data_IF_984312421858
#
_entry.id   IF_984312421858
#
_cell.length_a   1.000
_cell.length_b   1.000
_cell.length_c   1.000
_cell.angle_alpha   90.00
_cell.angle_beta   90.00
_cell.angle_gamma   90.00
#
_symmetry.space_group_name_H-M   'P 1'
#
loop_
_entity.id
_entity.type
_entity.pdbx_description
1 polymer ?
#
# COMPACT_ATOMS: atom_id res chain seq x y z
N UNK A 1 -3.87 -7.83 32.32
CA UNK A 1 -4.33 -8.66 30.55
C UNK A 1 -4.84 -7.65 30.19
N UNK A 2 -4.42 -6.93 29.11
CA UNK A 2 -4.74 -5.44 28.30
C UNK A 2 -6.07 -5.72 27.98
N UNK A 3 -7.36 -5.04 27.88
CA UNK A 3 -8.34 -5.12 27.38
C UNK A 3 -8.34 -5.23 25.73
N UNK A 4 -7.24 -4.10 25.51
CA UNK A 4 -7.59 -4.71 24.17
C UNK A 4 -7.54 -5.98 23.36
N UNK A 5 -6.47 -6.67 23.39
CA UNK A 5 -6.19 -8.22 23.85
C UNK A 5 -7.58 -9.13 23.48
N UNK A 6 -8.24 -8.99 24.40
CA UNK A 6 -9.70 -9.75 25.05
C UNK A 6 -11.17 -9.82 24.05
N UNK A 7 -10.83 -8.26 23.38
CA UNK A 7 -11.62 -8.33 22.28
C UNK A 7 -11.56 -8.25 21.29
N UNK A 8 -10.42 -8.62 20.44
CA UNK A 8 -10.09 -8.92 19.22
C UNK A 8 -9.71 -10.94 19.77
N UNK A 9 -9.92 -11.11 20.22
CA UNK A 9 -9.77 -12.93 20.91
C UNK A 9 -11.05 -13.23 20.97
N UNK A 10 -12.28 -12.60 21.04
CA UNK A 10 -13.81 -12.72 21.19
C UNK A 10 -13.86 -12.36 19.38
N UNK A 11 -13.74 -11.39 18.75
CA UNK A 11 -13.82 -11.33 17.41
C UNK A 11 -13.69 -12.80 16.55
N UNK A 12 -12.13 -12.99 16.94
CA UNK A 12 -11.57 -14.25 16.31
C UNK A 12 -12.42 -15.56 16.91
N UNK A 13 -12.46 -15.92 18.03
CA UNK A 13 -13.16 -16.82 18.44
C UNK A 13 -15.14 -17.00 18.04
N UNK A 14 -15.29 -16.16 17.86
CA UNK A 14 -16.93 -15.78 17.12
C UNK A 14 -16.76 -15.21 16.00
N UNK A 15 -16.09 -15.67 15.26
CA UNK A 15 -15.69 -14.95 13.84
C UNK A 15 -16.60 -15.69 12.48
N UNK A 16 -17.41 -16.80 12.49
CA UNK A 16 -18.29 -17.46 12.05
C UNK A 16 -19.79 -17.21 12.53
N UNK A 17 -20.37 -16.93 13.33
CA UNK A 17 -21.32 -15.98 13.97
C UNK A 17 -21.43 -14.60 13.40
N UNK A 18 -20.53 -13.86 13.13
CA UNK A 18 -20.19 -12.64 12.74
C UNK A 18 -20.36 -13.07 11.01
N UNK A 19 -19.83 -14.06 10.93
CA UNK A 19 -19.74 -14.18 9.21
C UNK A 19 -21.68 -14.37 9.07
N UNK A 20 -22.73 -15.18 9.35
CA UNK A 20 -24.07 -15.74 9.56
C UNK A 20 -24.47 -14.26 9.68
N UNK A 21 -24.53 -13.44 10.53
CA UNK A 21 -24.76 -12.17 10.65
C UNK A 21 -24.62 -11.40 9.08
N UNK A 22 -23.11 -11.23 8.47
CA UNK A 22 -22.77 -10.65 7.72
C UNK A 22 -23.75 -11.38 6.16
N UNK A 23 -23.83 -12.58 6.06
CA UNK A 23 -24.66 -13.13 4.94
C UNK A 23 -25.75 -13.03 5.20
N UNK A 24 -26.55 -12.61 6.06
CA UNK A 24 -27.90 -11.87 6.31
C UNK A 24 -28.48 -10.53 6.05
N UNK A 25 -27.12 -10.18 6.16
CA UNK A 25 -26.74 -8.48 5.80
C UNK A 25 -27.10 -8.70 4.62
N UNK A 26 -26.20 -9.20 3.76
CA UNK A 26 -26.16 -9.68 2.53
C UNK A 26 -26.94 -9.85 1.34
N UNK A 27 -28.17 -10.81 2.29
CA UNK A 27 -29.41 -11.22 1.05
C UNK A 27 -29.95 -9.87 1.03
N UNK A 28 -30.12 -8.97 2.03
CA UNK A 28 -31.26 -7.60 2.41
C UNK A 28 -30.47 -6.29 1.84
N UNK A 29 -29.91 -6.53 2.36
CA UNK A 29 -28.70 -5.19 1.97
C UNK A 29 -27.12 -5.30 1.53
N UNK A 30 -26.97 -5.90 0.23
CA UNK A 30 -25.84 -6.25 -0.35
C UNK A 30 -25.11 -5.00 0.01
N UNK A 31 -25.19 -3.81 -0.76
CA UNK A 31 -24.27 -2.44 -0.33
C UNK A 31 -23.83 -2.43 0.99
N UNK A 32 -24.95 -2.51 1.82
CA UNK A 32 -24.36 -2.67 3.24
C UNK A 32 -23.78 -3.21 3.64
N UNK A 33 -23.79 -4.66 3.17
CA UNK A 33 -22.59 -5.76 4.05
C UNK A 33 -21.55 -5.91 3.17
N UNK A 34 -20.73 -5.29 1.78
CA UNK A 34 -19.71 -4.71 1.74
C UNK A 34 -19.18 -4.55 2.84
N UNK A 35 -19.25 -2.93 3.29
CA UNK A 35 -18.96 -2.29 3.90
C UNK A 35 -18.45 -2.46 5.51
N UNK A 36 -19.66 -3.45 5.99
CA UNK A 36 -19.55 -4.32 6.88
C UNK A 36 -18.77 -5.33 6.83
N UNK A 37 -18.54 -5.75 5.43
CA UNK A 37 -17.46 -7.25 5.34
C UNK A 37 -15.86 -6.60 5.76
N UNK A 38 -15.72 -5.51 4.64
CA UNK A 38 -14.56 -4.94 4.74
C UNK A 38 -14.32 -4.58 5.98
N UNK A 39 -14.73 -3.83 6.67
CA UNK A 39 -14.73 -3.69 8.37
C UNK A 39 -14.05 -5.07 8.96
N UNK A 40 -14.90 -5.70 8.71
CA UNK A 40 -14.76 -7.04 9.82
C UNK A 40 -13.54 -7.86 9.43
N UNK A 41 -12.91 -7.73 8.17
CA UNK A 41 -11.85 -7.90 7.82
C UNK A 41 -10.79 -7.44 8.27
N UNK A 42 -10.83 -5.96 8.19
CA UNK A 42 -9.86 -5.17 9.05
C UNK A 42 -9.77 -5.67 10.20
N UNK A 43 -10.98 -6.13 11.46
CA UNK A 43 -10.54 -6.05 12.82
C UNK A 43 -10.07 -7.85 12.58
N UNK A 44 -10.30 -8.73 12.03
CA UNK A 44 -9.45 -10.15 11.54
C UNK A 44 -7.98 -9.69 11.68
N UNK A 45 -7.69 -9.23 10.60
CA UNK A 45 -6.48 -8.62 10.23
C UNK A 45 -5.55 -8.21 11.87
N UNK A 46 -6.47 -6.92 12.45
CA UNK A 46 -5.82 -6.72 13.82
C UNK A 46 -5.64 -7.57 14.43
N UNK A 47 -6.67 -8.64 14.77
CA UNK A 47 -6.67 -9.62 15.41
C UNK A 47 -5.03 -10.57 15.64
N UNK A 48 -5.00 -11.22 14.07
CA UNK A 48 -3.97 -11.78 13.58
C UNK A 48 -2.53 -11.75 14.15
N UNK A 49 -2.54 -9.71 13.58
CA UNK A 49 -1.22 -8.83 14.22
C UNK A 49 -1.16 -8.89 15.72
N UNK A 50 -2.47 -8.86 16.57
CA UNK A 50 -2.08 -9.17 17.83
C UNK A 50 -1.51 -10.33 18.01
N UNK A 51 -1.27 -11.17 17.63
CA UNK A 51 -1.16 -13.01 17.78
C UNK A 51 0.11 -13.38 16.92
N UNK A 52 0.56 -12.66 17.02
CA UNK A 52 1.78 -12.45 15.19
C UNK A 52 3.04 -13.18 16.00
N UNK A 53 3.48 -13.39 17.51
CA UNK A 53 4.14 -13.72 17.81
C UNK A 53 4.21 -15.31 18.26
N UNK A 54 2.89 -15.61 18.05
CA UNK A 54 2.38 -17.32 18.27
C UNK A 54 2.34 -17.90 17.46
N UNK A 55 2.41 -19.02 17.55
CA UNK A 55 1.25 -20.01 16.16
C UNK A 55 -0.05 -20.45 16.97
N UNK A 56 -0.85 -20.06 16.23
CA UNK A 56 -2.37 -19.99 16.61
C UNK A 56 -3.04 -20.89 15.27
N UNK A 57 -3.99 -21.18 15.91
CA UNK A 57 -5.17 -21.76 13.95
C UNK A 57 -5.53 -20.28 13.14
N UNK A 58 -5.51 -19.13 14.36
CA UNK A 58 -6.31 -18.03 13.93
C UNK A 58 -5.98 -17.49 12.18
N UNK A 59 -4.88 -17.86 11.56
CA UNK A 59 -4.79 -17.54 10.50
C UNK A 59 -5.41 -18.53 9.48
N UNK A 60 -5.70 -19.74 9.39
CA UNK A 60 -6.47 -20.47 9.27
C UNK A 60 -7.88 -19.97 9.34
N UNK A 61 -8.66 -19.74 10.22
CA UNK A 61 -9.72 -19.78 10.47
C UNK A 61 -10.25 -18.05 9.61
N UNK A 62 -9.02 -17.16 9.46
CA UNK A 62 -9.45 -16.06 8.47
C UNK A 62 -9.01 -16.63 6.97
N UNK A 63 -8.21 -17.28 6.75
CA UNK A 63 -8.17 -17.58 5.43
C UNK A 63 -9.30 -18.32 5.09
N UNK A 64 -10.17 -19.03 6.01
CA UNK A 64 -11.27 -19.64 5.79
C UNK A 64 -12.69 -18.68 5.58
N UNK A 65 -12.95 -17.92 6.38
CA UNK A 65 -13.61 -16.65 6.12
C UNK A 65 -13.47 -15.89 5.08
N UNK A 66 -12.24 -15.20 4.50
CA UNK A 66 -12.33 -15.04 3.35
C UNK A 66 -12.37 -15.56 2.18
N UNK A 67 -12.16 -16.55 1.96
CA UNK A 67 -12.73 -18.00 1.03
C UNK A 67 -14.31 -17.80 1.09
N UNK A 68 -14.95 -18.22 2.11
CA UNK A 68 -16.08 -17.71 2.06
C UNK A 68 -16.65 -16.58 1.42
N UNK A 69 -16.05 -15.29 2.04
CA UNK A 69 -17.11 -13.71 1.76
C UNK A 69 -16.58 -14.22 -0.19
N UNK A 70 -15.22 -14.23 -0.05
CA UNK A 70 -14.91 -13.96 -1.57
C UNK A 70 -15.65 -14.48 -2.39
N UNK A 71 -16.08 -16.18 -2.10
CA UNK A 71 -16.90 -16.30 -2.94
C UNK A 71 -18.54 -16.34 -2.92
N UNK A 72 -19.03 -15.08 -1.63
CA UNK A 72 -20.03 -14.71 -1.54
C UNK A 72 -20.24 -13.74 -2.86
N UNK A 73 -18.75 -12.52 -2.96
CA UNK A 73 -19.07 -11.48 -3.66
C UNK A 73 -18.58 -12.01 -5.09
N UNK A 74 -17.83 -12.93 -5.24
CA UNK A 74 -17.96 -13.35 -6.40
C UNK A 74 -19.14 -14.20 -7.09
N UNK A 75 -19.78 -14.70 -6.48
CA UNK A 75 -21.08 -14.79 -6.41
C UNK A 75 -22.00 -13.63 -7.10
N UNK A 76 -22.28 -12.73 -6.38
CA UNK A 76 -22.53 -11.26 -6.97
C UNK A 76 -22.20 -10.48 -7.76
N UNK A 77 -21.08 -10.56 -7.93
CA UNK A 77 -20.36 -10.21 -9.31
C UNK A 77 -20.96 -10.83 -10.65
N UNK A 78 -20.73 -12.06 -10.37
CA UNK A 78 -20.91 -12.66 -11.75
C UNK A 78 -22.31 -12.77 -12.07
N UNK A 79 -23.56 -12.53 -10.73
CA UNK A 79 -24.35 -12.50 -10.97
C UNK A 79 -24.85 -11.01 -11.90
N UNK A 80 -23.99 -10.34 -11.45
CA UNK A 80 -24.43 -8.58 -12.64
C UNK A 80 -23.64 -8.95 -13.14
N UNK A 81 -22.36 -9.20 -13.78
CA UNK A 81 -22.11 -9.65 -15.24
C UNK A 81 -22.93 -10.49 -15.99
N UNK A 82 -23.54 -11.63 -15.41
CA UNK A 82 -23.91 -12.86 -16.53
C UNK A 82 -25.45 -13.09 -16.59
N UNK A 83 -26.25 -11.59 -15.59
CA UNK A 83 -27.52 -11.99 -15.16
C UNK A 83 -28.50 -12.94 -14.53
N UNK A 84 -27.12 -14.32 -14.02
CA UNK A 84 -27.92 -15.52 -13.78
C UNK A 84 -27.91 -15.15 -12.17
N UNK A 85 -29.34 -15.30 -11.82
CA UNK A 85 -29.47 -15.08 -10.26
C UNK A 85 -29.24 -16.39 -9.68
N UNK A 86 -29.24 -17.42 -10.39
CA UNK A 86 -29.45 -18.78 -9.54
C UNK A 86 -27.90 -18.99 -8.41
N UNK A 87 -26.86 -18.58 -9.23
CA UNK A 87 -25.52 -18.66 -8.85
C UNK A 87 -25.49 -18.10 -7.54
N UNK A 88 -26.01 -17.06 -6.66
CA UNK A 88 -26.57 -16.24 -5.47
C UNK A 88 -26.74 -17.00 -4.82
N UNK A 89 -27.91 -17.86 -4.75
CA UNK A 89 -28.53 -18.65 -3.88
C UNK A 89 -27.82 -20.23 -3.27
N UNK A 90 -26.80 -20.64 -4.41
CA UNK A 90 -26.21 -21.99 -4.36
C UNK A 90 -25.05 -21.01 -3.59
N UNK A 91 -24.49 -20.01 -3.53
CA UNK A 91 -23.46 -19.53 -2.83
C UNK A 91 -23.79 -20.00 -1.15
N UNK A 92 -24.73 -19.01 -0.79
CA UNK A 92 -25.21 -18.27 0.87
C UNK A 92 -25.55 -19.94 0.97
N UNK A 93 -26.19 -21.09 0.86
CA UNK A 93 -26.30 -22.25 1.44
C UNK A 93 -25.23 -23.28 1.38
N UNK A 94 -24.05 -22.80 0.47
CA UNK A 94 -22.52 -23.65 0.70
C UNK A 94 -22.13 -23.43 2.47
N UNK A 95 -22.26 -22.17 2.25
CA UNK A 95 -21.56 -20.74 3.22
C UNK A 95 -21.96 -21.46 4.49
N UNK A 96 -23.29 -21.21 4.29
CA UNK A 96 -23.96 -21.10 5.97
C UNK A 96 -23.66 -22.33 6.40
N UNK A 97 -23.87 -23.87 5.52
CA UNK A 97 -23.62 -25.06 5.88
C UNK A 97 -22.45 -25.57 6.11
N UNK A 98 -21.20 -24.75 5.57
CA UNK A 98 -19.68 -24.74 6.26
C UNK A 98 -19.74 -23.95 7.54
N UNK A 99 -20.26 -22.74 7.64
CA UNK A 99 -20.19 -21.82 8.64
C UNK A 99 -20.60 -22.60 9.76
N UNK A 100 -22.03 -23.16 9.63
CA UNK A 100 -22.44 -23.95 10.94
C UNK A 100 -21.86 -25.46 11.42
N UNK A 101 -21.00 -26.29 9.90
CA UNK A 101 -19.88 -27.06 10.69
C UNK A 101 -18.77 -26.59 11.17
N UNK A 102 -18.49 -25.20 10.98
CA UNK A 102 -16.99 -24.93 12.05
C UNK A 102 -17.44 -24.59 13.36
N UNK A 103 -18.88 -24.38 13.61
CA UNK A 103 -19.33 -23.64 14.54
C UNK A 103 -19.51 -24.97 15.68
N UNK A 104 -19.08 -26.36 15.00
CA UNK A 104 -19.32 -27.33 15.53
C UNK A 104 -18.05 -28.30 15.73
N UNK A 105 -16.76 -27.84 15.06
CA UNK A 105 -15.71 -28.21 14.77
C UNK A 105 -14.28 -27.40 14.34
N UNK A 106 -13.64 -27.37 15.53
CA UNK A 106 -12.71 -26.18 15.73
C UNK A 106 -11.87 -26.55 14.66
N UNK A 107 -10.71 -25.45 14.24
CA UNK A 107 -9.23 -26.25 13.02
C UNK A 107 -8.53 -26.31 14.28
N UNK A 108 -7.73 -27.08 14.09
CA UNK A 108 -6.51 -27.87 14.94
C UNK A 108 -5.16 -27.55 14.63
N UNK A 109 -5.26 -27.11 13.07
CA UNK A 109 -3.48 -27.02 12.86
C UNK A 109 -3.19 -25.46 13.32
N UNK A 110 -2.13 -25.42 13.60
CA UNK A 110 -1.38 -24.12 14.28
C UNK A 110 -0.34 -23.55 12.93
N UNK A 111 -0.33 -22.19 13.10
CA UNK A 111 1.22 -21.27 12.14
C UNK A 111 1.11 -20.43 12.26
N UNK A 112 2.06 -19.77 12.31
CA UNK A 112 2.83 -18.03 12.21
C UNK A 112 2.97 -17.60 10.75
N UNK A 113 1.82 -16.66 10.28
CA UNK A 113 1.79 -16.26 9.05
C UNK A 113 3.35 -15.43 9.31
N UNK A 114 3.64 -14.74 9.62
CA UNK A 114 5.20 -14.16 9.71
C UNK A 114 6.38 -15.41 9.51
N UNK A 115 6.09 -16.80 9.97
CA UNK A 115 7.23 -17.89 9.77
C UNK A 115 6.61 -18.20 8.23
N UNK A 116 5.09 -18.51 7.64
CA UNK A 116 5.19 -19.12 6.68
C UNK A 116 4.45 -18.72 5.18
N UNK A 117 5.41 -17.76 4.38
CA UNK A 117 5.36 -17.01 3.33
C UNK A 117 4.27 -17.27 2.67
N UNK A 118 3.76 -18.81 2.11
CA UNK A 118 2.60 -19.72 1.69
C UNK A 118 1.54 -18.96 2.54
N UNK A 119 1.34 -19.02 3.75
CA UNK A 119 -0.11 -18.56 4.28
C UNK A 119 0.08 -16.94 4.30
N UNK A 120 0.74 -16.45 4.35
CA UNK A 120 0.68 -15.01 4.34
C UNK A 120 0.08 -14.19 3.13
N UNK A 121 0.64 -15.02 1.91
CA UNK A 121 0.30 -15.06 0.46
C UNK A 121 -0.62 -15.38 -0.09
N UNK A 122 -1.69 -16.23 1.36
CA UNK A 122 -3.31 -16.67 0.52
C UNK A 122 -4.21 -15.92 1.05
N UNK A 123 -3.28 -15.30 2.57
CA UNK A 123 -4.08 -14.58 3.49
C UNK A 123 -4.37 -12.93 2.39
N UNK A 124 -3.17 -12.50 1.67
CA UNK A 124 -3.16 -11.36 1.15
C UNK A 124 -4.13 -11.42 -0.36
N UNK A 125 -3.71 -12.17 -0.77
CA UNK A 125 -4.44 -13.37 -2.31
C UNK A 125 -6.29 -12.82 -1.83
N UNK A 126 -6.37 -13.53 -0.92
CA UNK A 126 -7.96 -13.76 -0.71
C UNK A 126 -8.45 -12.31 -0.29
N UNK A 127 -7.87 -11.53 0.54
CA UNK A 127 -8.24 -10.38 0.80
C UNK A 127 -8.42 -9.41 0.15
N UNK A 128 -7.37 -9.59 -0.97
CA UNK A 128 -7.17 -8.71 -2.23
C UNK A 128 -8.40 -9.10 -3.66
N UNK A 129 -8.95 -10.60 -3.60
CA UNK A 129 -10.11 -11.25 -4.20
C UNK A 129 -11.05 -10.52 -3.74
N UNK A 130 -11.30 -10.34 -2.64
CA UNK A 130 -12.69 -10.43 -1.93
C UNK A 130 -12.70 -8.76 -1.82
N UNK A 131 -11.73 -7.95 -2.18
CA UNK A 131 -11.76 -6.46 -2.26
C UNK A 131 -12.18 -6.49 -3.98
N UNK A 132 -11.05 -7.13 -4.53
CA UNK A 132 -11.47 -7.45 -6.03
C UNK A 132 -12.73 -6.75 -6.43
N UNK A 133 -13.70 -8.33 -6.03
CA UNK A 133 -15.09 -8.91 -6.43
C UNK A 133 -16.25 -7.60 -5.64
N UNK A 134 -16.07 -7.20 -4.09
CA UNK A 134 -16.76 -6.56 -4.03
C UNK A 134 -17.02 -5.10 -4.27
N UNK A 135 -15.47 -4.68 -4.58
CA UNK A 135 -15.67 -3.49 -5.61
C UNK A 135 -15.99 -3.57 -7.13
N UNK A 136 -15.93 -4.59 -8.31
CA UNK A 136 -16.58 -4.89 -9.47
C UNK A 136 -18.33 -4.57 -9.04
N UNK A 137 -18.56 -5.12 -7.88
CA UNK A 137 -20.09 -5.75 -7.73
C UNK A 137 -20.36 -4.37 -7.52
N UNK A 138 -20.06 -3.43 -6.45
CA UNK A 138 -20.59 -2.08 -6.44
C UNK A 138 -20.64 -1.81 -7.39
N UNK A 139 -19.60 -1.35 -8.31
CA UNK A 139 -19.56 -0.65 -9.81
C UNK A 139 -20.30 -0.97 -10.78
N UNK A 140 -20.71 -2.96 -11.48
CA UNK A 140 -21.77 -2.80 -11.81
C UNK A 140 -22.95 -2.64 -11.32
N UNK A 141 -23.56 -2.51 -10.16
CA UNK A 141 -24.74 -2.09 -9.77
C UNK A 141 -24.45 -0.73 -9.60
N UNK A 142 -24.01 0.57 -10.16
CA UNK A 142 -24.57 1.65 -10.99
C UNK A 142 -24.25 1.69 -12.12
N UNK A 143 -24.35 0.86 -12.96
CA UNK A 143 -24.58 0.96 -14.20
C UNK A 143 -23.48 1.74 -15.41
N UNK A 144 -22.56 2.13 -14.54
CA UNK A 144 -21.99 3.21 -15.72
C UNK A 144 -20.18 2.46 -15.42
N UNK A 145 -20.10 1.03 -15.34
CA UNK A 145 -18.92 0.68 -15.68
C UNK A 145 -18.80 -0.47 -16.80
N UNK A 146 -17.64 -0.26 -17.26
CA UNK A 146 -16.96 -0.87 -18.12
C UNK A 146 -15.54 -2.24 -17.61
N UNK A 147 -16.02 -3.07 -17.45
CA UNK A 147 -15.43 -4.24 -17.50
C UNK A 147 -14.08 -4.34 -17.97
N UNK A 148 -14.30 -4.37 -19.18
CA UNK A 148 -12.78 -4.36 -20.15
C UNK A 148 -12.47 -2.57 -20.59
N UNK A 149 -12.79 -1.68 -19.63
CA UNK A 149 -12.58 -0.50 -20.23
C UNK A 149 -10.78 0.17 -20.66
N UNK A 150 -10.11 -0.45 -19.65
CA UNK A 150 -8.58 -0.34 -19.54
C UNK A 150 -7.95 -1.00 -20.62
N UNK A 151 -8.07 -2.12 -21.58
CA UNK A 151 -7.33 -2.66 -22.49
C UNK A 151 -8.15 -2.99 -23.74
N UNK A 152 -9.71 -2.88 -23.67
CA UNK A 152 -10.69 -3.53 -24.26
C UNK A 152 -11.06 -5.29 -23.97
N UNK A 153 -11.93 -5.56 -25.14
CA UNK A 153 -12.31 -7.06 -24.81
C UNK A 153 -11.85 -7.81 -26.32
N UNK A 154 -11.10 -9.10 -26.16
CA UNK A 154 -10.56 -9.58 -26.79
C UNK A 154 -11.63 -10.88 -27.35
N UNK A 155 -12.03 -11.16 -28.72
CA UNK A 155 -12.67 -12.06 -28.96
C UNK A 155 -12.11 -13.42 -28.92
N UNK A 156 -11.18 -13.84 -28.93
CA UNK A 156 -10.16 -14.74 -29.20
C UNK A 156 -9.99 -15.48 -28.18
N UNK A 157 -10.11 -16.79 -28.17
CA UNK A 157 -9.95 -17.52 -26.49
C UNK A 157 -7.91 -17.44 -26.08
N UNK A 158 -7.44 -17.68 -26.71
CA UNK A 158 -6.14 -17.20 -26.61
C UNK A 158 -5.70 -15.95 -25.67
N UNK A 159 -7.02 -14.99 -26.36
CA UNK A 159 -6.20 -13.93 -25.73
C UNK A 159 -7.14 -13.54 -24.35
N UNK A 160 -7.70 -14.49 -23.80
CA UNK A 160 -8.36 -14.82 -22.52
C UNK A 160 -7.67 -14.17 -21.28
N UNK A 161 -6.52 -13.91 -21.43
CA UNK A 161 -5.56 -13.24 -20.84
C UNK A 161 -5.59 -12.21 -20.26
N UNK A 162 -5.37 -11.51 -21.85
CA UNK A 162 -5.61 -9.63 -21.90
C UNK A 162 -6.78 -9.38 -21.37
N UNK A 163 -8.17 -10.18 -21.43
CA UNK A 163 -9.41 -9.90 -21.22
C UNK A 163 -9.11 -10.09 -19.51
N UNK A 164 -8.50 -10.94 -18.87
CA UNK A 164 -8.23 -10.95 -17.35
C UNK A 164 -7.53 -9.58 -16.84
N UNK A 165 -6.80 -9.39 -17.52
CA UNK A 165 -5.97 -7.73 -17.21
C UNK A 165 -6.79 -7.15 -17.34
N UNK A 166 -7.16 -6.29 -18.47
CA UNK A 166 -8.47 -5.79 -18.50
C UNK A 166 -8.96 -5.94 -18.08
N UNK A 167 -10.10 -6.33 -17.34
CA UNK A 167 -10.86 -6.90 -15.99
C UNK A 167 -10.47 -6.47 -14.83
N UNK A 168 -8.83 -6.96 -14.69
CA UNK A 168 -8.30 -6.15 -13.74
C UNK A 168 -7.71 -5.43 -13.25
N UNK A 169 -7.36 -4.39 -14.69
CA UNK A 169 -6.68 -3.06 -14.47
C UNK A 169 -8.04 -2.22 -14.27
N UNK A 170 -9.28 -2.71 -15.20
CA UNK A 170 -10.63 -1.72 -15.08
C UNK A 170 -11.09 -1.76 -13.31
N UNK A 171 -11.28 -2.61 -13.15
CA UNK A 171 -11.24 -2.72 -11.10
C UNK A 171 -11.11 -2.45 -10.53
N UNK A 172 -9.62 -2.12 -10.49
CA UNK A 172 -8.22 -1.95 -9.59
C UNK A 172 -8.72 -0.42 -9.81
N UNK A 173 -8.42 0.49 -10.82
CA UNK A 173 -9.07 1.43 -11.30
C UNK A 173 -10.26 2.61 -11.14
N UNK A 174 -11.23 1.35 -10.53
CA UNK A 174 -12.07 2.28 -9.62
C UNK A 174 -12.24 2.90 -8.89
N UNK A 175 -13.25 3.55 -8.31
CA UNK A 175 -13.25 4.58 -7.49
C UNK A 175 -14.04 3.39 -6.46
N UNK A 176 -14.65 3.05 -6.19
CA UNK A 176 -15.27 1.67 -5.60
C UNK A 176 -13.93 0.97 -4.84
N UNK A 177 -13.03 -0.07 -5.76
CA UNK A 177 -11.45 -0.38 -5.58
C UNK A 177 -10.65 0.30 -4.78
N UNK A 178 -10.78 2.30 -4.88
CA UNK A 178 -10.04 2.55 -3.88
C UNK A 178 -10.70 3.24 -2.27
N UNK A 179 -12.07 3.35 -2.46
CA UNK A 179 -12.51 3.23 -1.35
C UNK A 179 -13.01 1.98 -0.64
N UNK A 180 -12.69 0.53 -0.97
CA UNK A 180 -13.11 -0.40 -0.46
C UNK A 180 -11.86 -0.85 0.37
N UNK A 181 -10.77 -0.44 -0.14
CA UNK A 181 -9.28 -0.69 -0.06
C UNK A 181 -8.94 -0.14 1.03
N UNK A 182 -9.53 1.57 0.92
CA UNK A 182 -9.70 2.59 1.73
C UNK A 182 -10.52 2.29 3.14
N UNK A 183 -11.32 1.72 3.19
CA UNK A 183 -12.16 1.07 4.40
C UNK A 183 -11.31 0.07 5.15
N UNK A 184 -11.15 -1.09 4.08
CA UNK A 184 -10.62 -2.68 4.88
C UNK A 184 -8.80 -2.12 5.52
N UNK A 185 -7.87 -1.68 5.00
CA UNK A 185 -6.51 -0.71 5.46
C UNK A 185 -7.17 0.42 6.41
N UNK A 186 -7.81 1.27 6.03
CA UNK A 186 -7.77 2.02 6.95
C UNK A 186 -8.12 1.93 8.84
N UNK A 187 -9.26 0.51 8.52
CA UNK A 187 -9.30 0.38 9.85
C UNK A 187 -7.99 -0.24 10.55
N UNK A 188 -7.02 -1.02 9.76
CA UNK A 188 -5.84 -1.57 10.77
C UNK A 188 -4.68 -0.30 11.01
N UNK A 189 -5.49 0.68 9.85
CA UNK A 189 -4.51 1.98 9.58
C UNK A 189 -5.08 3.11 11.45
N UNK A 190 -5.93 2.66 11.64
CA UNK A 190 -6.48 3.26 12.80
C UNK A 190 -5.26 2.97 13.93
N UNK A 191 -5.13 1.66 14.18
CA UNK A 191 -4.86 1.17 15.28
C UNK A 191 -3.33 1.06 14.92
N UNK A 192 -2.78 1.71 13.71
CA UNK A 192 -1.40 1.73 13.61
C UNK A 192 -1.07 3.63 14.46
N UNK A 193 -2.10 4.32 14.22
CA UNK A 193 -1.72 5.91 14.54
C UNK A 193 -2.35 5.29 16.54
N UNK A 194 -2.62 4.75 16.87
CA UNK A 194 -2.11 4.43 18.40
C UNK A 194 -1.30 3.50 18.59
N UNK A 195 -0.57 3.09 18.19
CA UNK A 195 0.81 2.41 18.27
C UNK A 195 1.95 3.25 18.33
N UNK A 196 1.34 4.43 17.97
CA UNK A 196 2.68 5.02 17.59
C UNK A 196 3.23 6.11 18.70
N UNK A 197 4.27 6.41 19.30
CA UNK A 197 3.97 7.55 20.48
C UNK A 197 4.71 8.29 20.11
N UNK A 198 5.36 8.64 18.81
CA UNK A 198 5.81 10.41 18.67
C UNK A 198 4.51 10.74 18.13
N UNK A 199 4.72 11.90 18.70
CA UNK A 199 3.35 12.47 17.85
C UNK A 199 3.28 13.23 16.02
N UNK A 200 4.87 13.60 15.83
CA UNK A 200 5.28 14.02 14.79
C UNK A 200 4.55 12.39 13.57
N UNK A 201 4.93 10.92 13.99
CA UNK A 201 4.58 10.14 13.19
C UNK A 201 3.06 9.96 12.77
N UNK A 202 2.37 10.36 14.44
CA UNK A 202 1.08 10.27 14.32
C UNK A 202 0.86 11.14 13.19
N UNK A 203 1.12 12.69 13.30
CA UNK A 203 0.67 13.74 12.32
C UNK A 203 0.80 13.38 11.02
N UNK A 204 1.93 12.67 10.61
CA UNK A 204 2.43 12.06 9.23
C UNK A 204 1.46 11.04 8.78
N UNK A 205 1.29 10.29 9.66
CA UNK A 205 0.03 8.70 9.17
C UNK A 205 -1.24 9.83 9.01
N UNK A 206 -1.64 10.42 9.94
CA UNK A 206 -2.76 10.96 9.86
C UNK A 206 -3.12 11.94 8.30
N UNK A 207 -1.84 12.47 8.27
CA UNK A 207 -1.87 13.13 6.87
C UNK A 207 -1.80 12.28 5.60
N UNK A 208 -1.54 11.01 5.76
CA UNK A 208 -1.41 10.05 4.89
C UNK A 208 -2.59 9.28 4.74
N UNK A 209 -3.44 9.15 5.67
CA UNK A 209 -4.52 8.87 5.89
C UNK A 209 -5.30 9.94 4.73
N UNK A 210 -5.20 11.22 5.14
CA UNK A 210 -6.59 12.59 4.33
C UNK A 210 -6.14 12.29 3.50
N UNK A 211 -4.92 12.59 2.81
CA UNK A 211 -4.28 11.99 1.16
C UNK A 211 -4.49 11.06 0.40
N UNK A 212 -4.90 10.26 1.26
CA UNK A 212 -5.79 9.04 0.07
C UNK A 212 -6.93 9.12 -0.22
N UNK A 213 -7.63 9.56 0.75
CA UNK A 213 -9.08 9.83 1.29
C UNK A 213 -8.88 11.45 -0.05
N UNK A 214 -8.54 12.09 0.17
CA UNK A 214 -8.61 13.60 -0.81
C UNK A 214 -7.92 13.18 -1.84
N UNK A 215 -6.79 13.00 -2.48
CA UNK A 215 -6.23 13.22 -3.40
C UNK A 215 -6.59 11.82 -4.70
N UNK A 216 -6.67 10.56 -3.95
CA UNK A 216 -6.61 9.36 -4.37
C UNK A 216 -8.26 9.01 -5.32
N UNK A 217 -9.35 9.58 -3.92
CA UNK A 217 -10.49 9.13 -3.90
C UNK A 217 -11.27 10.49 -4.39
N UNK A 218 -11.15 11.36 -3.13
CA UNK A 218 -12.25 12.21 -3.55
C UNK A 218 -12.31 13.41 -4.62
N UNK A 219 -11.16 13.96 -4.38
CA UNK A 219 -10.66 14.88 -5.64
C UNK A 219 -10.77 14.36 -7.18
N UNK A 220 -9.93 13.29 -7.58
CA UNK A 220 -10.93 12.47 -9.24
C UNK A 220 -12.16 11.80 -9.08
N UNK A 221 -12.84 11.82 -8.15
CA UNK A 221 -14.30 11.01 -8.58
C UNK A 221 -15.70 11.72 -8.23
N UNK A 222 -15.54 13.23 -7.45
CA UNK A 222 -16.29 13.19 -6.43
C UNK A 222 -16.55 14.83 -6.38
N UNK A 223 -14.77 15.32 -6.13
CA UNK A 223 -15.13 16.80 -6.62
C UNK A 223 -15.81 17.49 -7.77
N UNK A 224 -16.12 18.96 -7.34
CA UNK A 224 -16.57 19.82 -8.33
C UNK A 224 -15.36 20.01 -9.83
N UNK A 225 -13.86 19.68 -8.98
CA UNK A 225 -13.09 20.11 -9.89
C UNK A 225 -12.49 18.86 -10.48
N UNK A 226 -13.33 17.89 -10.36
CA UNK A 226 -12.56 16.61 -11.51
C UNK A 226 -12.78 16.75 -12.69
N UNK A 227 -13.18 17.57 -13.28
CA UNK A 227 -12.36 18.12 -14.78
C UNK A 227 -11.24 18.42 -14.81
N UNK A 228 -10.94 19.29 -13.62
CA UNK A 228 -10.02 20.02 -14.20
C UNK A 228 -8.82 19.54 -13.47
N UNK A 229 -8.86 18.70 -12.90
CA UNK A 229 -7.86 17.83 -11.78
C UNK A 229 -6.45 17.85 -12.89
N UNK A 230 -6.63 17.47 -13.97
CA UNK A 230 -5.29 17.40 -14.76
C UNK A 230 -4.35 18.53 -14.88
N UNK A 231 -5.23 19.44 -14.49
CA UNK A 231 -4.21 21.29 -14.73
C UNK A 231 -3.70 21.48 -13.44
N UNK A 232 -3.93 20.28 -12.56
CA UNK A 232 -3.28 21.02 -10.71
C UNK A 232 -2.34 20.57 -10.72
N UNK A 233 -1.20 21.58 -10.68
CA UNK A 233 -0.03 20.93 -10.12
C UNK A 233 -0.07 20.01 -8.52
N UNK A 234 1.27 19.01 -8.76
CA UNK A 234 0.95 18.12 -7.43
C UNK A 234 0.14 17.00 -7.89
N UNK A 235 -1.09 17.12 -8.73
CA UNK A 235 -2.27 16.49 -8.80
C UNK A 235 -1.90 14.79 -9.61
N UNK A 236 -0.82 14.71 -10.46
CA UNK A 236 -0.09 13.71 -10.96
C UNK A 236 0.81 12.68 -9.95
N UNK A 237 0.20 12.36 -8.93
CA UNK A 237 0.50 11.87 -7.59
C UNK A 237 1.73 10.61 -8.25
N UNK A 238 0.49 9.58 -9.16
CA UNK A 238 1.35 8.01 -9.86
C UNK A 238 2.24 8.66 -10.93
N UNK A 239 2.09 9.73 -11.32
CA UNK A 239 3.23 10.11 -12.69
C UNK A 239 2.44 9.88 -13.81
N UNK A 240 3.00 10.02 -15.06
CA UNK A 240 2.69 10.41 -16.46
C UNK A 240 1.58 9.46 -16.88
N UNK A 241 0.79 9.89 -17.21
CA UNK A 241 -0.81 8.87 -17.41
C UNK A 241 -2.24 8.65 -16.42
N UNK A 242 -1.85 9.28 -15.28
CA UNK A 242 -2.51 9.09 -13.85
C UNK A 242 -4.02 9.55 -14.29
N UNK A 243 -3.86 10.65 -14.86
CA UNK A 243 -5.85 11.90 -15.20
C UNK A 243 -5.44 11.95 -16.71
N UNK A 244 -4.72 11.42 -17.69
CA UNK A 244 -5.09 11.32 -19.00
C UNK A 244 -3.46 11.38 -19.85
N UNK A 245 -3.79 11.65 -21.13
CA UNK A 245 -3.00 11.62 -22.07
C UNK A 245 -1.50 12.04 -21.81
N UNK A 246 -1.04 12.82 -22.80
CA UNK A 246 0.36 13.86 -22.09
C UNK A 246 -0.08 14.54 -23.51
N UNK A 247 -0.62 15.99 -22.88
CA UNK A 247 -0.87 16.78 -24.03
C UNK A 247 -0.72 17.88 -23.72
N UNK A 248 -0.73 18.98 -24.99
CA UNK A 248 0.18 20.72 -24.87
C UNK A 248 -0.76 21.35 -24.04
N UNK A 249 -2.47 21.21 -23.35
CA UNK A 249 -2.90 21.93 -22.99
C UNK A 249 -2.67 22.26 -21.49
N UNK A 250 -2.02 20.75 -20.48
CA UNK A 250 -2.13 21.03 -19.43
C UNK A 250 -0.31 20.23 -19.09
N UNK A 251 0.70 20.37 -20.26
CA UNK A 251 1.86 19.57 -19.77
C UNK A 251 2.50 20.84 -19.11
N UNK A 252 2.57 22.23 -18.99
CA UNK A 252 3.19 23.02 -18.69
C UNK A 252 2.75 23.17 -16.92
N UNK A 253 1.64 23.58 -16.73
CA UNK A 253 0.73 23.78 -15.44
C UNK A 253 0.67 22.16 -14.41
N UNK A 254 -0.28 21.18 -15.47
CA UNK A 254 -0.32 20.15 -15.11
C UNK A 254 0.63 18.96 -14.34
N UNK A 255 1.71 18.54 -15.53
CA UNK A 255 2.93 17.52 -15.52
C UNK A 255 3.99 18.64 -15.27
N UNK A 256 4.53 19.31 -16.24
CA UNK A 256 5.72 20.11 -15.81
C UNK A 256 5.61 20.89 -14.03
N UNK A 257 4.45 21.53 -13.79
CA UNK A 257 4.17 21.39 -12.64
C UNK A 257 3.88 20.79 -11.32
N UNK A 258 3.58 19.55 -11.66
CA UNK A 258 3.83 18.22 -10.50
C UNK A 258 5.17 18.10 -10.72
N UNK A 259 6.01 17.77 -11.20
CA UNK A 259 7.29 17.24 -11.22
C UNK A 259 8.12 18.40 -10.59
N UNK A 260 7.77 19.40 -10.79
CA UNK A 260 8.98 20.68 -10.73
C UNK A 260 8.53 21.24 -8.97
N UNK A 261 7.17 21.51 -8.48
CA UNK A 261 6.60 21.01 -6.83
C UNK A 261 6.99 19.65 -5.86
N UNK A 262 7.42 18.41 -6.72
CA UNK A 262 7.51 17.17 -6.21
C UNK A 262 9.19 17.22 -5.97
N UNK A 263 9.69 17.74 -7.00
CA UNK A 263 11.11 17.85 -6.99
C UNK A 263 11.64 18.66 -5.86
N UNK A 264 11.12 20.01 -5.61
CA UNK A 264 11.62 20.95 -4.58
C UNK A 264 10.83 20.70 -3.11
N UNK A 265 10.08 20.03 -2.97
CA UNK A 265 9.26 19.07 -1.77
C UNK A 265 10.14 18.12 -1.36
N UNK A 266 10.62 17.40 -2.34
CA UNK A 266 11.62 15.84 -1.97
C UNK A 266 12.84 16.44 -1.98
N UNK A 267 13.57 17.74 -2.12
CA UNK A 267 14.67 18.30 -2.38
C UNK A 267 14.75 19.11 -0.50
N UNK A 268 13.34 19.10 -0.05
CA UNK A 268 13.29 19.91 0.74
C UNK A 268 13.27 19.16 1.94
N UNK A 269 12.48 17.83 2.02
CA UNK A 269 11.74 16.83 3.18
C UNK A 269 12.22 15.23 2.69
N UNK A 270 12.70 15.09 1.73
CA UNK A 270 13.24 14.06 1.23
C UNK A 270 12.19 13.38 0.50
N UNK A 271 12.01 11.98 0.03
CA UNK A 271 11.37 11.37 -0.33
C UNK A 271 10.22 10.70 0.58
N UNK A 272 10.07 11.45 2.12
CA UNK A 272 8.92 11.21 3.11
C UNK A 272 7.73 12.14 2.31
N UNK A 273 7.82 13.11 1.68
CA UNK A 273 6.62 13.59 1.24
C UNK A 273 5.79 13.23 0.34
N UNK A 274 6.25 12.37 -0.59
CA UNK A 274 5.42 11.11 -1.50
C UNK A 274 5.50 9.74 -0.81
N UNK A 275 6.60 8.93 -0.53
CA UNK A 275 6.73 7.82 -0.32
C UNK A 275 5.83 7.67 1.18
N UNK A 276 5.69 8.66 2.25
CA UNK A 276 5.45 8.25 3.43
C UNK A 276 4.10 9.52 3.70
N UNK A 277 3.83 9.99 2.73
CA UNK A 277 2.83 10.33 2.66
C UNK A 277 1.35 10.45 1.78
N UNK A 278 1.88 11.15 0.34
CA UNK A 278 0.81 11.50 -0.77
C UNK A 278 0.46 10.01 -1.40
N UNK A 279 1.48 9.12 -1.43
CA UNK A 279 1.59 8.03 -2.41
C UNK A 279 0.56 7.24 -1.88
N UNK A 280 -0.13 6.35 -2.43
CA UNK A 280 -1.35 5.43 -2.47
C UNK A 280 -0.31 4.18 -1.41
N UNK A 281 0.58 3.94 -1.41
CA UNK A 281 1.36 2.46 -1.36
C UNK A 281 1.82 2.73 0.30
N UNK A 282 2.30 3.97 0.94
CA UNK A 282 2.57 4.14 2.24
C UNK A 282 1.01 3.26 2.85
N UNK A 283 -0.29 4.07 2.32
CA UNK A 283 -1.53 4.19 3.31
C UNK A 283 -1.67 2.30 3.18
N UNK A 284 -1.05 1.46 2.61
CA UNK A 284 -1.44 0.34 2.37
C UNK A 284 -0.20 -0.36 2.94
N UNK A 285 0.83 -0.05 2.96
CA UNK A 285 1.76 -0.58 3.51
C UNK A 285 2.34 -0.67 5.09
N UNK A 286 1.71 0.68 5.75
CA UNK A 286 2.26 0.58 7.14
C UNK A 286 1.25 0.79 7.77
N UNK A 287 0.21 -0.01 7.49
CA UNK A 287 -0.75 -0.02 8.84
C UNK A 287 0.09 -1.30 9.72
N UNK A 288 -0.73 -1.92 10.54
CA UNK A 288 -0.06 -2.44 11.71
C UNK A 288 -0.10 -4.53 10.99
N UNK A 289 -0.68 -4.61 10.35
CA UNK A 289 -0.46 -6.03 10.20
C UNK A 289 0.30 -6.04 8.58
N UNK A 290 0.71 -5.04 7.65
CA UNK A 290 1.21 -5.21 6.38
C UNK A 290 2.49 -5.11 6.81
N UNK A 291 2.46 -3.64 7.89
CA UNK A 291 4.17 -3.19 8.14
C UNK A 291 4.77 -4.10 8.98
N UNK A 292 4.07 -5.36 9.76
CA UNK A 292 4.74 -6.75 10.30
C UNK A 292 5.34 -7.59 9.32
N UNK A 293 4.54 -7.43 8.07
CA UNK A 293 5.56 -7.97 6.95
C UNK A 293 6.63 -7.60 6.42
N UNK A 294 7.20 -6.64 7.07
CA UNK A 294 8.66 -6.46 6.61
C UNK A 294 9.66 -7.70 7.12
N UNK A 295 9.32 -8.19 8.01
CA UNK A 295 10.39 -9.41 8.14
C UNK A 295 10.64 -10.29 7.01
N UNK A 296 9.84 -10.13 5.79
CA UNK A 296 10.51 -10.91 4.62
C UNK A 296 11.34 -10.22 3.95
N UNK A 297 11.68 -9.05 4.27
CA UNK A 297 12.79 -8.82 3.82
C UNK A 297 14.15 -9.06 3.69
N UNK A 298 14.16 -9.86 5.01
CA UNK A 298 15.12 -10.49 5.68
C UNK A 298 15.22 -12.37 5.74
N UNK A 299 13.81 -12.75 5.58
CA UNK A 299 13.51 -13.87 5.86
C UNK A 299 13.35 -14.50 3.89
N UNK A 300 13.12 -13.10 3.43
CA UNK A 300 13.07 -14.13 1.76
C UNK A 300 13.53 -14.27 0.43
N UNK A 301 14.09 -15.08 -0.02
CA UNK A 301 15.48 -15.00 -0.96
C UNK A 301 15.42 -13.51 -2.06
N UNK A 302 14.07 -13.44 -2.37
CA UNK A 302 14.25 -11.58 -3.12
C UNK A 302 14.76 -10.81 -2.42
N UNK A 303 13.77 -10.52 -1.04
CA UNK A 303 14.10 -9.10 -0.19
C UNK A 303 15.74 -9.54 0.23
N UNK A 304 15.80 -10.06 0.57
CA UNK A 304 17.69 -10.09 1.16
C UNK A 304 18.35 -9.80 0.33
N UNK A 305 18.01 -9.59 -1.08
CA UNK A 305 18.80 -8.94 -2.13
C UNK A 305 18.78 -7.26 -2.03
N UNK A 306 18.10 -6.76 -1.64
CA UNK A 306 17.53 -5.53 -1.64
C UNK A 306 17.95 -4.97 -0.23
N UNK A 307 18.76 -5.49 0.66
CA UNK A 307 18.92 -5.30 1.98
C UNK A 307 20.13 -4.01 1.53
N UNK A 308 20.69 -3.09 2.80
CA UNK A 308 21.33 -2.03 2.32
C UNK A 308 21.24 -1.09 1.95
N UNK A 309 21.62 0.55 1.93
CA UNK A 309 21.41 1.52 1.25
C UNK A 309 22.22 1.43 -0.08
N UNK A 310 22.75 0.77 -0.45
CA UNK A 310 23.70 0.46 -1.83
C UNK A 310 22.67 -0.23 -2.57
N UNK A 311 22.51 0.25 -3.87
CA UNK A 311 21.64 -0.26 -5.23
C UNK A 311 22.28 -1.54 -5.94
N UNK A 312 21.40 -2.80 -5.91
CA UNK A 312 21.66 -4.15 -6.60
C UNK A 312 22.10 -3.66 -7.91
N UNK A 313 22.89 -3.77 -8.64
CA UNK A 313 22.76 -4.21 -10.31
C UNK A 313 21.63 -4.28 -11.15
N UNK A 314 20.53 -5.07 -10.53
CA UNK A 314 18.96 -5.66 -10.82
C UNK A 314 18.18 -4.11 -10.84
N UNK A 315 18.33 -3.92 -10.05
CA UNK A 315 17.42 -2.01 -9.49
C UNK A 315 17.80 -1.29 -9.95
N UNK A 316 18.97 -0.84 -11.01
CA UNK A 316 19.36 -0.08 -11.87
C UNK A 316 18.93 -0.51 -13.25
N UNK A 317 18.96 -2.23 -13.51
CA UNK A 317 18.75 -2.18 -14.79
C UNK A 317 16.82 -2.18 -14.73
N UNK A 318 16.18 -3.00 -13.64
CA UNK A 318 14.70 -1.88 -14.10
C UNK A 318 14.25 -0.83 -13.25
N UNK A 319 15.07 -0.13 -12.72
CA UNK A 319 14.74 1.54 -13.07
C UNK A 319 14.99 1.93 -14.43
N UNK A 320 16.22 1.58 -15.51
CA UNK A 320 16.85 2.16 -16.35
C UNK A 320 15.42 2.01 -17.30
N UNK A 321 14.83 0.31 -17.55
CA UNK A 321 13.73 -0.28 -18.34
C UNK A 321 12.40 0.73 -18.03
N UNK A 322 11.93 0.82 -17.10
CA UNK A 322 10.73 1.68 -16.48
C UNK A 322 11.07 3.31 -17.30
N UNK A 323 11.85 3.81 -16.56
CA UNK A 323 11.85 5.55 -17.14
C UNK A 323 12.36 5.24 -18.38
N UNK A 324 12.81 4.24 -19.06
CA UNK A 324 13.09 4.67 -20.65
C UNK A 324 11.64 4.31 -21.27
N UNK A 325 10.94 3.35 -20.50
CA UNK A 325 9.66 3.26 -21.19
C UNK A 325 8.59 4.06 -20.90
N UNK A 326 8.84 5.05 -19.97
CA UNK A 326 8.03 5.85 -19.20
C UNK A 326 8.36 7.21 -20.54
N UNK A 327 9.33 7.20 -20.70
CA UNK A 327 10.06 8.26 -21.49
C UNK A 327 9.01 8.28 -22.96
N UNK A 328 9.53 6.71 -23.69
CA UNK A 328 9.32 6.32 -24.45
C UNK A 328 7.41 6.56 -25.11
N UNK A 329 6.88 6.02 -24.33
CA UNK A 329 5.54 6.15 -24.21
C UNK A 329 5.11 7.57 -24.36
N UNK A 330 5.39 8.64 -23.14
CA UNK A 330 5.35 9.75 -22.67
C UNK A 330 5.29 10.82 -24.18
N UNK A 331 6.65 10.06 -25.34
CA UNK A 331 6.77 11.08 -26.40
C UNK A 331 5.71 10.18 -27.44
N UNK A 332 5.20 9.46 -27.75
CA UNK A 332 4.28 8.31 -28.66
C UNK A 332 2.97 8.80 -28.16
N UNK A 333 2.48 9.39 -26.35
CA UNK A 333 1.50 9.95 -26.49
C UNK A 333 0.97 11.48 -26.99
N UNK A 334 2.42 12.19 -26.31
CA UNK A 334 2.19 13.69 -27.16
C UNK A 334 2.31 13.51 -28.60
N UNK A 335 2.60 12.39 -29.42
CA UNK A 335 2.56 12.42 -31.10
C UNK A 335 0.84 11.96 -31.19
N UNK A 336 0.32 11.58 -30.00
CA UNK A 336 -1.16 11.15 -30.38
C UNK A 336 -1.28 9.68 -30.86
N UNK A 337 -0.16 9.06 -30.50
CA UNK A 337 0.14 7.30 -31.16
C UNK A 337 -1.48 6.97 -29.83
N UNK A 338 -1.71 5.70 -30.56
CA UNK A 338 -2.70 5.23 -29.56
C UNK A 338 -2.18 3.59 -29.74
N UNK A 339 -2.46 2.73 -28.38
CA UNK A 339 -2.31 1.33 -28.02
C UNK A 339 -3.06 0.67 -27.87
N UNK A 340 -3.88 -0.07 -28.65
CA UNK A 340 -4.86 -1.07 -27.93
C UNK A 340 -6.24 -0.49 -28.06
N UNK A 341 -6.37 0.82 -28.38
CA UNK A 341 -7.26 1.78 -28.31
C UNK A 341 -7.13 2.67 -27.56
N UNK A 342 -5.94 3.12 -26.54
CA UNK A 342 -5.75 3.37 -25.19
C UNK A 342 -4.45 4.43 -25.75
N UNK A 343 -4.50 5.73 -25.04
CA UNK A 343 -3.27 6.39 -25.13
C UNK A 343 -1.65 5.57 -24.43
N UNK A 344 -0.84 5.60 -25.19
CA UNK A 344 -0.06 5.24 -24.43
C UNK A 344 0.61 5.38 -22.86
N UNK A 345 0.63 6.26 -22.53
CA UNK A 345 0.65 6.83 -21.39
C UNK A 345 -0.63 6.35 -19.78
N UNK A 346 -1.84 6.05 -20.82
CA UNK A 346 -2.78 5.43 -19.94
C UNK A 346 -2.50 4.29 -20.07
N UNK A 347 -1.86 3.21 -20.94
CA UNK A 347 -1.38 1.92 -21.00
C UNK A 347 -0.78 1.66 -20.02
N UNK A 348 0.71 2.76 -20.31
CA UNK A 348 1.40 2.52 -18.62
C UNK A 348 0.74 2.14 -17.72
N UNK A 349 0.77 3.67 -17.41
CA UNK A 349 0.04 3.65 -16.06
C UNK A 349 -1.27 2.81 -15.40
N UNK A 350 -2.05 2.04 -16.26
CA UNK A 350 -2.39 0.85 -16.21
C UNK A 350 -2.37 -0.04 -15.85
N UNK A 351 -1.11 -0.72 -17.02
CA UNK A 351 -0.13 -2.03 -16.85
C UNK A 351 0.49 -1.88 -15.56
N UNK A 352 1.43 -0.97 -14.96
CA UNK A 352 2.38 -0.70 -13.61
C UNK A 352 1.61 -0.58 -12.62
N UNK A 353 0.62 0.52 -12.70
CA UNK A 353 -0.42 0.62 -11.33
C UNK A 353 -1.41 0.08 -10.77
N UNK A 354 -2.61 -0.24 -12.10
CA UNK A 354 -3.31 -1.09 -11.30
C UNK A 354 -3.38 -2.75 -11.80
N UNK A 355 -1.62 -3.09 -12.63
CA UNK A 355 -1.93 -4.56 -12.63
C UNK A 355 -0.52 -4.90 -11.80
N UNK A 356 0.47 -4.34 -12.18
CA UNK A 356 2.14 -5.05 -11.60
C UNK A 356 2.13 -4.39 -10.49
N UNK A 357 1.92 -3.20 -9.62
CA UNK A 357 1.43 -2.76 -8.44
C UNK A 357 1.11 -3.72 -7.35
N UNK A 358 -0.45 -3.76 -7.95
CA UNK A 358 -1.46 -5.15 -6.84
C UNK A 358 -1.03 -6.14 -6.85
N UNK A 359 0.01 -7.07 -7.95
CA UNK A 359 0.43 -8.29 -8.04
C UNK A 359 1.59 -8.30 -7.11
N UNK A 360 2.52 -7.26 -6.76
CA UNK A 360 3.40 -6.67 -6.11
C UNK A 360 3.24 -6.69 -4.63
N UNK A 361 2.00 -6.04 -4.15
CA UNK A 361 1.62 -6.26 -2.97
C UNK A 361 0.97 -7.32 -2.53
N UNK A 362 0.18 -8.49 -3.42
CA UNK A 362 -0.08 -9.80 -2.95
C UNK A 362 1.30 -10.51 -2.87
N UNK A 363 2.46 -10.21 -3.79
CA UNK A 363 3.41 -11.39 -3.69
C UNK A 363 4.40 -10.73 -2.76
N UNK A 364 4.36 -9.34 -1.62
CA UNK A 364 5.07 -9.15 -0.60
C UNK A 364 5.50 -10.30 0.44
N UNK A 365 5.00 -11.22 0.32
CA UNK A 365 5.55 -12.34 1.35
C UNK A 365 7.03 -13.23 0.57
N UNK A 366 6.97 -13.14 -0.74
CA UNK A 366 8.23 -13.17 -1.80
C UNK A 366 9.12 -12.12 -1.76
N UNK A 367 8.85 -11.33 -2.35
CA UNK A 367 9.10 -10.16 -2.80
C UNK A 367 10.27 -9.05 -1.59
N UNK A 368 9.41 -9.04 -0.37
CA UNK A 368 9.78 -8.03 0.27
C UNK A 368 8.82 -7.17 0.77
N UNK A 369 8.65 -6.29 1.74
CA UNK A 369 7.89 -5.57 2.16
C UNK A 369 8.53 -3.95 0.83
N UNK A 370 7.68 -3.01 0.66
CA UNK A 370 7.97 -1.81 -0.23
C UNK A 370 8.29 -2.58 -1.73
N UNK A 371 8.19 -3.39 -1.90
CA UNK A 371 8.80 -3.99 -3.22
C UNK A 371 9.19 -2.67 -4.73
N UNK A 372 8.19 -2.32 -4.85
CA UNK A 372 8.03 -1.37 -5.48
C UNK A 372 8.84 -0.44 -5.92
N UNK A 373 9.40 0.21 -4.37
CA UNK A 373 10.96 1.49 -4.09
C UNK A 373 12.00 0.09 -4.33
N UNK A 374 12.03 -1.10 -3.75
CA UNK A 374 13.30 -1.87 -3.53
C UNK A 374 13.64 -2.50 -5.06
N UNK A 375 12.67 -2.83 -5.57
CA UNK A 375 12.94 -3.27 -7.35
C UNK A 375 12.43 -2.07 -7.91
N UNK A 376 12.77 -1.28 -7.80
CA UNK A 376 12.72 0.19 -8.91
C UNK A 376 11.81 -0.40 -10.25
N UNK A 377 10.68 -0.24 -9.90
CA UNK A 377 9.53 -0.18 -10.82
C UNK A 377 8.48 0.79 -10.20
N UNK A 378 8.63 1.39 -9.68
CA UNK A 378 8.45 2.64 -8.93
C UNK A 378 8.83 4.05 -9.80
N UNK A 379 8.90 4.47 -11.23
CA UNK A 379 9.40 5.60 -11.33
C UNK A 379 8.99 6.87 -10.85
N UNK A 380 7.96 7.16 -10.13
CA UNK A 380 7.70 8.04 -9.07
C UNK A 380 8.05 8.45 -8.17
N UNK A 381 8.53 6.69 -7.50
CA UNK A 381 9.46 6.63 -5.56
C UNK A 381 10.51 6.98 -6.52
N UNK A 382 11.39 6.37 -7.56
CA UNK A 382 12.73 6.95 -7.69
C UNK A 382 13.34 8.33 -8.01
N UNK A 383 12.24 8.53 -8.61
CA UNK A 383 12.66 10.47 -8.67
C UNK A 383 11.67 11.35 -7.69
N UNK A 384 11.59 10.68 -6.69
CA UNK A 384 11.17 11.52 -5.29
C UNK A 384 12.93 11.15 -4.66
N UNK A 385 12.82 10.08 -4.51
CA UNK A 385 14.29 9.30 -3.93
C UNK A 385 15.53 9.79 -4.34
N UNK A 386 15.53 10.49 -5.40
CA UNK A 386 16.82 11.25 -6.43
C UNK A 386 16.59 12.82 -5.82
N UNK A 387 15.77 13.20 -5.90
CA UNK A 387 15.67 14.71 -5.23
C UNK A 387 15.73 15.03 -3.87
N UNK A 388 15.30 13.64 -3.03
CA UNK A 388 15.30 14.03 -1.94
C UNK A 388 16.91 13.66 -1.41
N UNK A 389 17.61 12.73 -1.91
CA UNK A 389 18.91 12.21 -2.05
C UNK A 389 19.90 13.43 -2.31
N UNK A 390 19.68 13.96 -2.86
CA UNK A 390 20.00 15.58 -3.37
C UNK A 390 19.86 16.55 -2.32
N UNK A 391 18.75 16.89 -1.73
CA UNK A 391 18.27 17.93 -0.53
C UNK A 391 19.01 17.85 0.39
N UNK A 392 18.06 18.08 1.52
CA UNK A 392 18.65 18.33 3.21
C UNK A 392 18.49 17.53 3.49
N UNK A 393 17.25 16.08 3.39
CA UNK A 393 17.00 15.27 4.14
C UNK A 393 17.96 13.79 4.47
N UNK A 394 17.95 14.36 6.09
CA UNK A 394 18.59 12.40 6.08
C UNK A 394 18.43 12.58 7.46
N UNK A 395 19.02 11.41 8.06
CA UNK A 395 18.53 11.02 9.55
C UNK A 395 20.06 11.39 10.40
N UNK A 396 19.76 11.85 11.47
CA UNK A 396 21.16 12.64 11.80
C UNK A 396 20.83 12.06 13.77
N UNK A 397 21.94 11.52 14.21
CA UNK A 397 21.68 10.70 15.63
C UNK A 397 22.11 12.52 16.71
N UNK A 398 21.54 12.37 17.84
CA UNK A 398 22.26 13.18 18.45
C UNK A 398 23.57 13.01 19.49
N UNK A 399 23.97 11.70 19.96
CA UNK A 399 25.04 10.94 20.41
C UNK A 399 25.55 9.75 19.61
N UNK A 400 26.69 9.64 19.45
CA UNK A 400 27.31 8.98 18.67
C UNK A 400 27.61 7.95 19.25
N UNK A 401 27.81 7.75 20.88
CA UNK A 401 28.51 7.27 21.68
C UNK A 401 27.26 6.05 22.13
N UNK A 402 25.82 6.52 22.29
CA UNK A 402 24.70 5.87 22.76
C UNK A 402 24.39 4.98 21.43
N UNK A 403 24.93 5.29 20.03
CA UNK A 403 24.78 4.23 19.25
C UNK A 403 25.91 2.85 19.32
N UNK A 404 27.10 3.60 19.59
CA UNK A 404 27.78 2.57 19.91
C UNK A 404 27.60 1.74 20.95
N UNK A 405 27.15 1.99 21.77
CA UNK A 405 26.94 1.04 22.93
C UNK A 405 24.89 0.47 22.84
N UNK A 406 24.79 0.71 21.74
CA UNK A 406 22.89 0.59 22.22
C UNK A 406 24.01 -1.48 21.63
N UNK A 407 22.92 -2.31 22.59
CA UNK A 407 22.58 -3.41 22.35
C UNK A 407 21.63 -3.84 21.32
N UNK A 408 20.35 -3.23 20.88
CA UNK A 408 19.71 -3.73 19.66
C UNK A 408 19.70 -3.20 18.35
N UNK A 409 19.01 -3.87 17.72
CA UNK A 409 19.48 -3.27 16.00
C UNK A 409 17.34 -2.92 15.53
N UNK A 410 16.94 -2.59 16.51
CA UNK A 410 15.11 -2.07 16.36
C UNK A 410 15.53 -1.31 15.21
N UNK A 411 16.40 -0.21 14.82
CA UNK A 411 16.18 0.67 13.81
C UNK A 411 16.08 0.15 12.16
N UNK A 412 16.86 -0.69 12.44
CA UNK A 412 17.67 -1.62 11.34
C UNK A 412 16.08 -2.63 11.03
N UNK A 413 15.55 -3.04 12.04
CA UNK A 413 14.73 -3.98 11.99
C UNK A 413 13.01 -3.41 11.63
N UNK A 414 12.92 -2.54 11.91
CA UNK A 414 12.20 -1.71 11.57
C UNK A 414 11.89 -0.86 10.62
N UNK A 415 13.18 -0.64 9.51
CA UNK A 415 13.03 -0.10 8.24
C UNK A 415 12.57 -0.98 6.92
N UNK A 416 11.11 -0.30 6.65
CA UNK A 416 10.45 -1.31 5.71
C UNK A 416 10.62 -1.21 4.33
N UNK A 417 12.35 -0.73 4.33
CA UNK A 417 12.72 -0.64 2.91
C UNK A 417 13.83 -1.83 2.95
N UNK A 418 14.08 -2.02 4.22
CA UNK A 418 15.60 -2.99 4.49
C UNK A 418 17.28 -2.36 4.24
N UNK A 419 16.82 -1.04 4.92
CA UNK A 419 18.13 -0.38 5.53
C UNK A 419 18.78 -0.61 6.75
N UNK A 420 19.37 -1.87 6.23
CA UNK A 420 20.16 -2.71 7.77
C UNK A 420 21.80 -1.70 7.85
N UNK A 421 22.15 -1.21 7.03
CA UNK A 421 23.36 -0.67 7.49
C UNK A 421 23.30 0.45 7.68
N UNK A 422 22.33 1.01 8.12
CA UNK A 422 21.94 2.43 8.69
C UNK A 422 22.96 2.54 10.09
N UNK A 423 22.52 2.02 11.14
CA UNK A 423 23.42 1.88 12.52
C UNK A 423 24.84 2.12 12.05
N UNK A 424 25.96 1.75 11.45
CA UNK A 424 26.80 1.44 10.60
C UNK A 424 27.26 3.02 10.47
N UNK A 425 26.51 3.63 9.30
CA UNK A 425 26.72 5.12 8.99
C UNK A 425 26.57 5.79 10.14
N UNK A 426 24.96 5.68 10.84
CA UNK A 426 25.05 6.52 12.80
C UNK A 426 27.11 6.53 12.99
N UNK A 427 27.16 5.52 13.80
CA UNK A 427 28.16 5.14 14.14
C UNK A 427 29.38 5.66 13.71
N UNK A 428 29.45 6.12 12.63
CA UNK A 428 30.72 5.84 11.99
C UNK A 428 30.52 7.99 11.51
N UNK A 429 29.41 8.47 11.04
CA UNK A 429 29.44 9.78 10.25
C UNK A 429 28.60 10.33 11.31
N UNK A 430 27.75 10.32 12.53
CA UNK A 430 26.51 11.18 13.05
C UNK A 430 25.31 10.84 11.81
N UNK A 431 25.22 10.26 11.06
CA UNK A 431 24.29 10.70 9.77
C UNK A 431 24.07 9.45 9.26
N UNK A 432 23.12 9.36 8.57
CA UNK A 432 22.35 8.24 7.23
C UNK A 432 21.75 9.12 6.20
N UNK A 433 21.88 9.23 5.59
CA UNK A 433 21.49 9.34 3.69
C UNK A 433 21.91 8.28 2.51
N UNK A 434 20.38 8.05 2.38
CA UNK A 434 20.51 6.84 1.18
C UNK A 434 19.22 7.23 0.03
N UNK A 435 20.11 6.75 -0.64
CA UNK A 435 18.58 6.60 -1.74
C UNK A 435 17.52 6.27 -1.47
N UNK A 436 17.46 5.04 -1.18
CA UNK A 436 16.54 4.01 -0.96
C UNK A 436 15.51 4.52 0.29
N UNK A 437 16.02 5.27 1.28
CA UNK A 437 15.19 6.01 2.19
C UNK A 437 13.99 6.82 2.06
N UNK A 438 13.00 6.17 2.68
CA UNK A 438 11.35 6.76 2.01
C UNK A 438 10.78 7.26 3.11
N UNK A 439 11.65 7.92 3.98
CA UNK A 439 11.44 8.73 5.61
C UNK A 439 9.99 8.53 5.67
N UNK A 440 9.97 6.77 6.71
CA UNK A 440 8.89 6.29 6.76
C UNK A 440 8.95 6.79 8.51
N UNK A 441 10.14 6.61 9.47
CA UNK A 441 10.57 7.11 10.51
C UNK A 441 10.28 6.06 11.63
N UNK A 442 9.88 5.19 10.99
CA UNK A 442 9.95 3.96 11.93
C UNK A 442 11.44 3.42 12.67
N UNK A 443 12.25 3.77 12.17
CA UNK A 443 13.41 3.71 12.73
C UNK A 443 13.48 4.84 13.89
N UNK A 444 13.04 5.76 13.93
CA UNK A 444 12.97 6.63 14.98
C UNK A 444 11.59 6.37 16.00
N UNK A 445 10.78 5.61 15.49
CA UNK A 445 10.07 5.49 16.51
C UNK A 445 10.08 4.20 17.20
N UNK A 446 10.89 3.30 17.04
CA UNK A 446 11.30 2.35 17.37
C UNK A 446 12.92 2.39 18.65
N UNK A 447 13.59 3.98 18.22
CA UNK A 447 14.55 4.07 19.13
C UNK A 447 14.99 3.85 20.27
N UNK A 448 15.31 2.88 21.31
CA UNK A 448 15.06 3.32 22.46
C UNK A 448 15.56 3.87 23.60
N UNK A 449 16.66 4.73 22.88
CA UNK A 449 17.40 6.08 23.33
C UNK A 449 16.96 7.38 22.62
N UNK A 450 15.59 7.21 21.90
CA UNK A 450 14.85 8.78 21.15
C UNK A 450 16.85 9.24 20.42
N UNK A 451 17.19 8.39 19.80
CA UNK A 451 18.83 9.05 20.07
C UNK A 451 18.82 9.71 18.29
N UNK A 452 17.56 9.06 17.45
CA UNK A 452 17.74 9.13 15.68
C UNK A 452 16.44 10.56 15.51
N UNK A 453 16.78 11.01 14.75
CA UNK A 453 15.75 12.73 14.59
C UNK A 453 16.06 12.74 12.87
N UNK A 454 15.24 13.31 12.11
CA UNK A 454 15.04 14.30 11.43
C UNK A 454 15.35 14.97 10.68
N UNK A 455 16.19 15.16 9.78
CA UNK A 455 17.30 16.69 9.20
C UNK A 455 16.48 16.84 8.07
N UNK A 456 15.82 17.81 8.02
CA UNK A 456 15.27 18.61 6.86
C UNK A 456 15.92 19.74 6.52
N UNK A 457 14.90 20.29 5.88
CA UNK A 457 15.18 21.81 5.43
C UNK A 457 14.84 22.98 6.56
N UNK A 458 13.48 22.12 7.26
CA UNK A 458 13.49 23.24 9.02
C UNK A 458 14.53 22.90 9.63
N UNK A 459 15.44 22.25 10.04
CA UNK A 459 16.42 21.86 10.98
C UNK A 459 17.57 22.63 9.78
N UNK A 460 17.78 22.86 9.13
CA UNK A 460 19.18 23.53 8.09
C UNK A 460 18.37 24.93 8.31
N UNK A 461 17.76 25.76 8.31
CA UNK A 461 17.13 26.54 8.77
C UNK A 461 17.34 27.15 10.33
N UNK A 462 16.94 26.26 10.56
CA UNK A 462 16.98 26.63 12.51
C UNK A 462 18.50 27.11 12.75
N UNK A 463 19.17 25.69 12.26
CA UNK A 463 21.06 25.60 12.06
C UNK A 463 21.49 27.21 11.78
N UNK A 464 20.77 27.81 10.65
CA UNK A 464 21.41 29.31 10.23
C UNK A 464 21.13 29.93 11.36
N UNK A 465 19.49 30.10 11.68
CA UNK A 465 19.35 31.75 12.15
C UNK A 465 19.51 31.65 13.64
N UNK A 466 19.52 30.21 14.03
CA UNK A 466 20.20 30.45 15.58
C UNK A 466 21.71 29.81 16.07
N UNK A 467 22.22 29.95 15.53
CA UNK A 467 23.87 28.77 15.84
C UNK A 467 24.26 28.28 17.00
N UNK A 468 23.68 29.48 17.77
CA UNK A 468 24.53 29.37 19.33
C UNK A 468 23.65 28.65 20.13
N UNK A 469 22.65 28.26 20.31
CA UNK A 469 21.71 26.99 21.20
C UNK A 469 21.48 26.05 20.40
N UNK A 470 21.97 25.80 19.06
CA UNK A 470 22.45 24.17 18.34
C UNK A 470 23.79 23.77 18.86
N UNK A 471 24.78 24.47 18.66
CA UNK A 471 26.13 23.69 19.20
C UNK A 471 26.33 23.14 20.70
N UNK A 472 24.95 23.65 21.81
CA UNK A 472 25.25 23.08 23.13
C UNK A 472 23.92 21.96 23.20
N UNK A 473 23.04 21.56 21.95
CA UNK A 473 22.82 20.38 22.10
C UNK A 473 23.48 18.98 21.73
N UNK A 474 24.13 19.15 21.50
CA UNK A 474 25.56 17.98 20.61
C UNK A 474 26.09 17.54 21.90
N UNK A 475 26.42 17.96 23.12
CA UNK A 475 27.68 17.76 23.86
C UNK A 475 26.93 17.58 25.26
N UNK A 476 25.67 17.01 25.16
CA UNK A 476 25.22 16.46 26.60
C UNK A 476 24.70 15.33 26.76
#
# INVERSE_FOLDING_TARGET
MNIKVTVFHYILDRSYIFLLFIIFISLIFPIISAFISLIFVGLLFQGLYLRRQSSTNSPYIVLEILSMLSLIYAAQFFTHLLKATDIVFLSYLIIISLSLYRLKRIIKKKTNYLQNSKVAFTLLLLAFLLNWFISGFLDLTQGNFSVFGQFGYFSYPFLAIMNFISAFASITASPWFMIDMGIWLGVIGIFRIIEYNKLENKIRYLLMMFAYAFYSIYLPSFSPLQSEVQYIPYMWFNGLGTYGPVRSSYLLDGIIGTFTVTAILSFMFGSRQICSVTCTAPYMLQNTFLNSMKKYNRSSKVGRKTLTSRMSSWYKWVMSITWISLIILAVLSFLKFSILGNDPTMFYTSLYFNVIWYFQFMLMPFLGNYACVNSGICAWGSFNQLFGYLGFFKLKVRDLKQCLNCKTVDCANACPVGLTDMRAWFIKKGEFKSFKCVGVGDCVEVCPYNNITFYDVRSWIKEKLYPIQFKHRGTT
#
